data_IF_393725215515
#
_entry.id   IF_393725215515
#
_cell.length_a   1.000
_cell.length_b   1.000
_cell.length_c   1.000
_cell.angle_alpha   90.00
_cell.angle_beta   90.00
_cell.angle_gamma   90.00
#
_symmetry.space_group_name_H-M   'P 1'
#
loop_
_entity.id
_entity.type
_entity.pdbx_description
1 polymer ?
#
# COMPACT_ATOMS: atom_id res chain seq x y z
N UNK A 1 -9.02 17.25 1.67
CA UNK A 1 -9.11 15.86 2.43
C UNK A 1 -8.83 14.89 1.94
N UNK A 2 -7.48 14.83 2.33
CA UNK A 2 -6.33 13.80 1.67
C UNK A 2 -7.00 12.31 2.61
N UNK A 3 -6.81 11.39 1.39
CA UNK A 3 -7.81 10.02 1.25
C UNK A 3 -6.40 8.87 0.63
N UNK A 4 -6.43 8.21 2.17
CA UNK A 4 -5.33 6.73 1.93
C UNK A 4 -5.88 5.89 0.91
N UNK A 5 -4.90 5.36 0.69
CA UNK A 5 -4.84 4.66 -0.29
C UNK A 5 -5.59 3.26 0.52
N UNK A 6 -5.07 2.86 2.02
CA UNK A 6 -5.23 1.99 3.25
C UNK A 6 -6.88 1.94 3.19
N UNK A 7 -7.43 3.43 3.06
CA UNK A 7 -9.29 3.33 3.37
C UNK A 7 -9.89 2.87 1.76
N UNK A 8 -9.07 2.89 1.05
CA UNK A 8 -9.71 2.74 -0.44
C UNK A 8 -10.13 1.12 -0.48
N UNK A 9 -8.65 0.61 -0.39
CA UNK A 9 -8.39 -1.02 0.03
C UNK A 9 -9.29 -1.57 1.32
N UNK A 10 -9.50 -0.81 1.83
CA UNK A 10 -10.68 -1.48 3.19
C UNK A 10 -12.02 -1.67 2.39
N UNK A 11 -12.15 -0.33 1.25
CA UNK A 11 -13.85 -0.55 0.71
C UNK A 11 -13.62 -1.24 -0.19
N UNK A 12 -12.42 -1.86 -0.87
CA UNK A 12 -12.65 -2.62 -1.89
C UNK A 12 -12.39 -4.17 -1.02
N UNK A 13 -11.70 -4.42 -0.02
CA UNK A 13 -12.08 -5.60 1.03
C UNK A 13 -13.58 -5.77 1.42
N UNK A 14 -14.63 -5.00 2.00
CA UNK A 14 -15.76 -4.94 2.17
C UNK A 14 -16.55 -5.41 1.18
N UNK A 15 -16.20 -5.04 -0.20
CA UNK A 15 -16.65 -5.75 -1.25
C UNK A 15 -16.03 -6.61 -1.53
N UNK A 16 -15.09 -7.34 -1.92
CA UNK A 16 -14.73 -8.55 -1.80
C UNK A 16 -15.35 -9.53 -0.67
N UNK A 17 -15.39 -9.32 -0.10
CA UNK A 17 -16.10 -10.10 1.58
C UNK A 17 -17.82 -10.07 1.19
N UNK A 18 -18.37 -9.35 0.38
CA UNK A 18 -19.83 -9.66 -0.13
C UNK A 18 -19.97 -9.84 -1.70
N UNK A 19 -19.45 -10.97 -1.77
CA UNK A 19 -19.08 -10.85 -3.68
C UNK A 19 -18.99 -10.33 -4.66
N UNK A 20 -17.96 -8.84 -4.59
CA UNK A 20 -17.51 -8.16 -5.45
C UNK A 20 -18.45 -7.07 -5.18
N UNK A 21 -19.58 -6.85 -4.20
CA UNK A 21 -20.61 -5.66 -4.81
C UNK A 21 -21.29 -5.35 -3.22
N UNK A 22 -21.85 -3.77 -3.08
CA UNK A 22 -22.26 -3.47 -1.98
C UNK A 22 -22.94 -2.20 -2.29
N UNK A 23 -24.45 -1.98 -1.70
CA UNK A 23 -24.91 -0.73 -1.79
C UNK A 23 -23.90 0.70 -0.94
N UNK A 24 -24.24 1.71 -1.65
CA UNK A 24 -23.55 3.01 -0.52
C UNK A 24 -24.27 3.41 0.97
N UNK A 25 -25.54 2.54 1.39
CA UNK A 25 -25.98 2.64 2.46
C UNK A 25 -25.09 1.44 3.88
N UNK A 26 -24.27 0.44 3.29
CA UNK A 26 -23.67 0.08 3.87
C UNK A 26 -21.88 0.87 4.29
N UNK A 27 -21.56 1.63 3.10
CA UNK A 27 -20.60 2.45 3.43
C UNK A 27 -20.79 3.46 4.87
N UNK A 28 -21.83 4.11 4.39
CA UNK A 28 -22.18 4.87 5.28
C UNK A 28 -22.67 4.21 6.53
N UNK A 29 -22.67 3.18 6.85
CA UNK A 29 -22.76 2.66 7.80
C UNK A 29 -21.91 2.72 8.92
N UNK A 30 -20.74 2.03 7.99
CA UNK A 30 -19.17 1.97 8.44
C UNK A 30 -18.44 3.16 8.42
N UNK A 31 -18.91 3.92 7.47
CA UNK A 31 -17.55 5.43 7.73
C UNK A 31 -18.55 6.69 7.86
N UNK A 32 -20.01 6.86 7.92
CA UNK A 32 -20.72 7.92 7.68
C UNK A 32 -20.57 8.39 6.64
N UNK A 33 -20.45 9.80 6.09
CA UNK A 33 -20.20 11.15 5.45
C UNK A 33 -18.57 10.36 4.48
N UNK A 34 -17.55 10.37 5.64
CA UNK A 34 -16.50 9.73 4.90
C UNK A 34 -16.74 8.94 3.59
N UNK A 35 -17.42 7.97 3.72
CA UNK A 35 -17.65 6.91 2.60
C UNK A 35 -17.83 7.46 1.11
N UNK A 36 -18.28 8.58 0.96
CA UNK A 36 -18.32 9.30 -0.49
C UNK A 36 -16.92 9.65 -0.65
N UNK A 37 -16.01 10.24 -0.27
CA UNK A 37 -14.92 10.55 -0.58
C UNK A 37 -13.75 9.06 -0.49
N UNK A 38 -14.32 8.27 -0.18
CA UNK A 38 -13.64 6.99 -0.40
C UNK A 38 -13.97 6.37 -1.65
N UNK A 39 -15.50 6.54 -1.80
CA UNK A 39 -15.93 5.79 -3.35
C UNK A 39 -15.63 6.14 -3.86
N UNK A 40 -15.74 8.00 -4.19
CA UNK A 40 -15.39 8.31 -5.00
C UNK A 40 -13.94 8.09 -5.89
N UNK A 41 -12.93 8.04 -4.78
CA UNK A 41 -11.27 8.06 -5.04
C UNK A 41 -11.23 6.58 -5.56
N UNK A 42 -12.33 5.64 -5.23
CA UNK A 42 -12.06 4.28 -5.65
C UNK A 42 -12.59 4.46 -7.25
N UNK A 43 -13.74 4.76 -7.76
CA UNK A 43 -13.91 5.73 -8.81
C UNK A 43 -13.13 6.49 -9.70
N UNK A 44 -12.48 6.93 -9.29
CA UNK A 44 -11.21 7.55 -9.79
C UNK A 44 -10.22 6.62 -10.34
N UNK A 45 -9.84 6.30 -9.85
CA UNK A 45 -8.72 4.92 -10.11
C UNK A 45 -9.23 3.80 -10.76
N UNK A 46 -10.28 3.54 -11.12
CA UNK A 46 -11.08 2.46 -11.82
C UNK A 46 -11.19 1.30 -11.09
N UNK A 47 -11.06 1.13 -9.79
CA UNK A 47 -10.58 -0.01 -9.28
C UNK A 47 -12.53 -0.39 -8.70
N UNK A 48 -13.10 0.62 -8.67
CA UNK A 48 -15.05 0.37 -8.39
C UNK A 48 -15.45 0.91 -9.92
N UNK A 49 -17.17 0.26 -9.98
CA UNK A 49 -17.94 0.60 -10.68
C UNK A 49 -18.55 1.41 -10.13
N UNK A 50 -20.07 2.02 -10.18
CA UNK A 50 -20.83 2.37 -9.62
C UNK A 50 -22.48 2.02 -10.50
N UNK A 51 -23.17 1.62 -10.21
CA UNK A 51 -24.26 1.68 -11.06
C UNK A 51 -25.65 1.85 -9.80
N UNK A 52 -26.25 2.92 -10.43
CA UNK A 52 -26.86 3.13 -9.27
C UNK A 52 -26.47 3.61 -7.77
N UNK A 53 -26.99 2.93 -6.68
CA UNK A 53 -26.26 3.31 -5.56
C UNK A 53 -25.33 1.96 -5.38
N UNK A 54 -25.52 1.34 -6.15
CA UNK A 54 -24.62 -0.34 -5.86
C UNK A 54 -23.13 0.38 -6.64
N UNK A 55 -22.44 0.17 -5.30
CA UNK A 55 -20.50 -0.19 -6.21
C UNK A 55 -20.41 -1.52 -6.13
N UNK A 56 -19.36 -1.45 -7.16
CA UNK A 56 -19.47 -3.05 -8.22
C UNK A 56 -17.34 -3.52 -7.88
N UNK A 57 -16.77 -4.08 -7.47
CA UNK A 57 -15.44 -4.33 -7.67
C UNK A 57 -15.07 -4.51 -9.12
N UNK A 58 -14.12 -3.51 -9.74
CA UNK A 58 -13.78 -3.54 -11.17
C UNK A 58 -12.50 -4.78 -11.09
N UNK A 59 -12.40 -5.12 -12.98
CA UNK A 59 -10.98 -6.17 -13.01
C UNK A 59 -9.73 -5.26 -12.13
N UNK A 60 -9.68 -4.00 -12.10
CA UNK A 60 -8.55 -3.42 -11.30
C UNK A 60 -8.04 -3.67 -10.16
N UNK A 61 -9.29 -3.44 -9.48
CA UNK A 61 -9.73 -3.22 -7.96
C UNK A 61 -9.64 -4.80 -7.57
N UNK A 62 -9.61 -6.19 -8.45
CA UNK A 62 -9.76 -7.73 -7.68
C UNK A 62 -8.21 -8.07 -8.15
N UNK A 63 -7.49 -7.55 -8.46
CA UNK A 63 -5.85 -7.39 -9.63
C UNK A 63 -5.12 -6.82 -7.73
N UNK A 64 -5.88 -5.65 -7.66
CA UNK A 64 -5.10 -5.11 -6.69
C UNK A 64 -5.33 -5.93 -5.67
N UNK A 65 -6.40 -6.17 -5.20
CA UNK A 65 -6.52 -7.10 -3.50
C UNK A 65 -6.03 -8.09 -3.80
N UNK A 66 -5.85 -8.84 -4.80
CA UNK A 66 -4.84 -9.93 -5.10
C UNK A 66 -3.74 -9.97 -4.99
N UNK A 67 -2.83 -8.50 -5.73
CA UNK A 67 -1.41 -8.36 -5.24
C UNK A 67 -1.67 -7.77 -3.64
N UNK A 68 -2.44 -7.72 -2.85
CA UNK A 68 -2.07 -7.42 -1.58
C UNK A 68 -2.74 -8.10 -1.02
N UNK A 69 -3.22 -9.17 -1.24
CA UNK A 69 -3.19 -10.81 -0.54
C UNK A 69 -2.14 -11.61 -0.59
N UNK A 70 -1.40 -11.30 -1.77
CA UNK A 70 -0.19 -12.43 -1.51
C UNK A 70 0.91 -11.64 -0.52
N UNK A 71 0.68 -11.09 0.13
CA UNK A 71 1.47 -10.35 1.59
C UNK A 71 1.71 -9.04 0.62
N UNK A 72 2.39 -7.47 1.51
CA UNK A 72 2.51 -6.73 1.08
C UNK A 72 4.14 -7.28 0.09
N UNK A 73 4.09 -7.36 -0.88
CA UNK A 73 5.37 -7.51 -1.70
C UNK A 73 6.09 -6.18 -1.81
N UNK A 74 7.52 -5.86 -1.08
CA UNK A 74 8.34 -5.11 -1.28
C UNK A 74 9.40 -5.68 -2.09
N UNK A 75 9.71 -4.15 -3.26
CA UNK A 75 10.80 -5.15 -4.40
C UNK A 75 11.50 -3.52 -3.81
N UNK A 76 13.07 -3.44 -3.79
CA UNK A 76 13.93 -2.43 -4.04
C UNK A 76 14.43 -2.33 -5.33
N UNK A 77 14.80 -1.16 -5.60
CA UNK A 77 15.86 -0.97 -6.88
C UNK A 77 16.64 0.26 -6.93
N UNK A 78 17.92 0.20 -6.77
CA UNK A 78 18.49 1.26 -7.10
C UNK A 78 18.82 2.09 -8.54
N UNK A 79 18.02 3.04 -8.49
CA UNK A 79 17.83 3.97 -10.06
C UNK A 79 18.73 5.67 -9.82
N UNK A 80 19.44 6.03 -10.18
CA UNK A 80 19.94 7.34 -10.39
C UNK A 80 20.72 7.60 -9.02
N UNK A 81 20.91 7.03 -8.33
CA UNK A 81 22.07 6.99 -7.13
C UNK A 81 20.96 6.93 -6.24
N UNK A 82 19.37 6.73 -6.54
CA UNK A 82 18.49 7.11 -5.52
C UNK A 82 17.87 5.24 -5.03
N UNK A 83 17.84 5.01 -3.98
CA UNK A 83 16.91 3.85 -3.95
C UNK A 83 15.41 4.25 -3.63
N UNK A 84 14.71 3.21 -4.86
CA UNK A 84 13.27 3.23 -5.01
C UNK A 84 12.54 2.09 -4.25
N UNK A 85 12.10 1.87 -3.43
CA UNK A 85 10.58 1.18 -3.02
C UNK A 85 9.84 0.90 -4.18
N UNK A 86 9.11 -0.06 -4.91
CA UNK A 86 7.96 -0.45 -5.67
C UNK A 86 7.53 -1.49 -4.44
N UNK A 87 5.82 -1.44 -4.12
CA UNK A 87 5.31 -1.61 -3.33
C UNK A 87 3.75 -1.64 -3.86
N UNK A 88 2.70 -2.61 -3.70
CA UNK A 88 1.15 -2.88 -4.04
C UNK A 88 0.34 -0.92 -4.11
N UNK A 89 1.05 -0.30 -3.14
CA UNK A 89 0.49 0.77 -3.13
C UNK A 89 0.97 2.10 -3.59
N UNK A 90 2.20 2.00 -4.90
CA UNK A 90 3.65 2.81 -5.41
C UNK A 90 4.73 2.29 -5.43
N UNK A 91 5.33 3.77 -6.27
CA UNK A 91 6.65 3.71 -5.83
C UNK A 91 7.42 4.49 -4.94
N UNK A 92 8.11 4.39 -4.16
CA UNK A 92 8.58 5.61 -3.17
C UNK A 92 9.96 5.82 -3.24
N UNK A 93 10.90 6.75 -3.67
CA UNK A 93 12.03 7.07 -3.17
C UNK A 93 12.35 7.03 -1.93
N UNK A 94 13.24 6.63 -1.61
CA UNK A 94 13.40 5.71 0.01
C UNK A 94 14.56 6.93 0.60
N UNK A 95 14.39 7.60 1.53
CA UNK A 95 15.24 7.49 2.84
C UNK A 95 15.78 6.79 3.63
N UNK A 96 16.90 6.18 3.24
CA UNK A 96 17.79 5.72 4.50
C UNK A 96 17.49 6.23 5.71
N UNK A 97 16.75 6.53 6.59
CA UNK A 97 16.50 7.08 8.21
C UNK A 97 15.50 5.85 8.70
N UNK A 98 15.37 5.70 10.36
CA UNK A 98 14.76 4.78 10.63
C UNK A 98 13.23 5.49 11.03
N UNK A 99 13.18 6.78 11.12
CA UNK A 99 11.77 7.67 11.36
C UNK A 99 11.19 7.27 9.68
N UNK A 100 12.20 7.18 8.68
CA UNK A 100 11.35 7.50 7.24
C UNK A 100 10.72 5.60 7.30
N UNK A 101 11.38 4.91 7.61
CA UNK A 101 10.85 3.29 7.15
C UNK A 101 10.23 2.88 7.74
N UNK A 102 9.83 3.10 9.67
CA UNK A 102 9.10 3.01 10.08
C UNK A 102 7.74 3.58 9.62
N UNK A 103 7.71 4.95 9.19
CA UNK A 103 6.86 5.46 8.79
C UNK A 103 5.99 5.20 7.73
N UNK A 104 6.86 4.53 6.95
CA UNK A 104 6.60 3.78 5.82
C UNK A 104 5.92 2.93 5.95
N UNK A 105 6.70 1.80 6.93
CA UNK A 105 6.08 0.73 7.35
C UNK A 105 4.69 0.75 7.63
N UNK A 106 4.60 1.58 8.78
CA UNK A 106 2.80 1.59 8.96
C UNK A 106 2.02 2.11 8.14
N UNK A 107 2.22 2.61 7.04
CA UNK A 107 1.59 3.15 6.08
C UNK A 107 0.89 2.11 5.09
N UNK A 108 1.98 1.24 4.89
CA UNK A 108 2.10 -0.21 4.09
C UNK A 108 1.30 -1.40 4.92
N UNK A 109 1.53 -1.38 6.04
CA UNK A 109 0.74 -1.83 6.97
C UNK A 109 -0.80 -2.32 7.25
N UNK A 110 -1.14 -0.59 7.45
CA UNK A 110 -2.23 -0.14 7.35
C UNK A 110 -3.00 -0.88 5.94
N UNK A 111 -2.55 -0.26 5.06
CA UNK A 111 -3.19 -0.64 3.16
C UNK A 111 -2.66 -2.14 2.97
N UNK A 112 -2.14 -3.00 3.61
CA UNK A 112 -1.77 -4.33 3.23
C UNK A 112 -2.28 -5.11 4.46
N UNK A 113 -2.68 -4.87 5.54
CA UNK A 113 -3.37 -5.68 6.65
C UNK A 113 -2.65 -6.36 7.10
N UNK A 114 -1.47 -5.73 7.54
CA UNK A 114 0.10 -6.85 7.97
C UNK A 114 0.33 -5.93 9.27
N UNK A 115 1.04 -6.41 10.51
CA UNK A 115 1.57 -5.96 10.76
C UNK A 115 2.83 -5.20 10.72
N UNK A 116 3.13 -4.07 11.57
CA UNK A 116 4.22 -2.66 10.95
C UNK A 116 5.63 -3.16 11.30
N UNK A 117 5.82 -4.04 12.42
CA UNK A 117 7.01 -4.92 12.40
C UNK A 117 7.58 -5.61 11.48
N UNK A 118 6.71 -6.17 10.82
CA UNK A 118 7.24 -7.88 9.41
C UNK A 118 7.29 -7.19 8.31
N UNK A 119 6.51 -5.69 8.05
CA UNK A 119 7.02 -4.92 6.84
C UNK A 119 8.08 -4.06 7.09
N UNK A 120 8.21 -3.48 8.45
CA UNK A 120 9.60 -3.31 8.71
C UNK A 120 10.77 -3.87 8.02
N UNK A 121 10.73 -5.04 8.48
CA UNK A 121 12.19 -6.10 8.63
C UNK A 121 11.75 -6.58 7.04
N UNK A 122 10.89 -6.78 6.32
CA UNK A 122 11.07 -6.91 4.58
C UNK A 122 11.56 -5.96 3.75
N UNK A 123 11.33 -4.59 4.24
CA UNK A 123 11.45 -3.02 3.87
C UNK A 123 13.21 -3.45 3.88
N UNK A 124 14.00 -3.59 5.30
CA UNK A 124 15.01 -2.93 5.67
C UNK A 124 15.92 -4.26 5.08
N UNK A 125 15.35 -5.55 5.27
CA UNK A 125 16.19 -6.84 3.60
C UNK A 125 16.35 -6.34 2.41
N UNK A 126 14.83 -6.05 2.14
CA UNK A 126 14.51 -6.25 0.60
C UNK A 126 15.47 -4.69 0.13
N UNK A 127 15.76 -3.32 0.56
CA UNK A 127 16.64 -2.61 0.73
C UNK A 127 18.30 -2.69 0.92
N UNK A 128 18.70 -3.69 1.66
CA UNK A 128 19.57 -4.01 1.99
C UNK A 128 20.16 -4.75 1.05
N UNK A 129 19.80 -5.65 0.60
CA UNK A 129 19.62 -6.70 -0.91
C UNK A 129 20.24 -5.88 -1.80
N UNK A 130 19.71 -4.65 -2.14
CA UNK A 130 19.62 -3.69 -3.45
C UNK A 130 20.30 -2.85 -3.11
N UNK A 131 21.05 -2.45 -1.66
CA UNK A 131 22.23 -1.66 -1.66
C UNK A 131 23.36 -2.66 -2.08
N UNK A 132 23.39 -3.73 -1.50
CA UNK A 132 24.93 -5.02 -1.63
C UNK A 132 24.98 -4.77 -3.14
N UNK A 133 23.87 -5.09 -3.77
CA UNK A 133 23.83 -5.05 -5.32
C UNK A 133 24.35 -4.05 -6.27
N UNK A 134 24.34 -2.87 -5.58
CA UNK A 134 24.93 -1.57 -6.39
C UNK A 134 26.46 -1.42 -5.83
N UNK A 135 27.19 -0.73 -6.74
CA UNK A 135 28.91 -0.81 -6.11
C UNK A 135 29.10 0.51 -5.31
N UNK A 136 27.87 0.98 -4.57
CA UNK A 136 28.14 1.90 -3.29
C UNK A 136 28.12 1.41 -2.34
N UNK A 137 29.14 0.56 -1.77
CA UNK A 137 29.83 -0.14 -0.18
C UNK A 137 29.13 1.11 0.59
N UNK A 138 29.23 2.20 0.46
CA UNK A 138 28.66 3.25 0.94
C UNK A 138 27.09 2.92 1.57
N UNK A 139 26.44 2.62 0.88
CA UNK A 139 24.43 3.12 1.10
C UNK A 139 24.37 1.78 2.24
N UNK A 140 25.84 0.66 2.21
CA UNK A 140 25.26 -0.70 3.24
C UNK A 140 25.77 -0.23 4.56
N UNK A 141 26.62 0.78 5.04
CA UNK A 141 27.31 1.26 5.86
C UNK A 141 25.53 2.23 6.97
N UNK A 142 24.47 2.63 5.95
CA UNK A 142 23.51 3.53 6.73
C UNK A 142 22.66 2.05 6.98
N UNK A 143 22.39 1.53 5.73
CA UNK A 143 20.95 0.75 5.86
C UNK A 143 21.15 -0.49 6.84
N UNK A 144 22.15 -1.28 7.17
CA UNK A 144 22.81 -1.77 8.22
C UNK A 144 22.81 -1.63 9.29
N UNK A 145 22.75 -0.34 9.66
CA UNK A 145 22.62 0.69 11.10
C UNK A 145 21.18 0.88 11.41
N UNK A 146 20.92 1.00 10.54
CA UNK A 146 19.28 0.80 10.63
C UNK A 146 17.94 0.18 10.93
N UNK A 147 18.11 -1.28 10.63
CA UNK A 147 17.51 -2.11 10.35
C UNK A 147 17.87 -3.31 11.65
N UNK A 148 18.87 -2.74 13.06
CA UNK A 148 19.23 -3.99 14.12
C UNK A 148 18.68 -2.84 14.82
#
# INVERSE_FOLDING_TARGET
>A
MFIELGDVVKALRVLEGRGGSASLELFLRLWGPYAYAVLNRALDWDLVYRRGDVYKLARRGRELLKLLGEGCPVEARVARGRLWLKTPVGLYAVELTPSYLLSLAYKLAEACGEEPWRIYAETCRTLARAASRSLDKWLLRRAGALCF
#
